data_IF_264628885193
#
_entry.id   IF_264628885193
#
_cell.length_a   1.000
_cell.length_b   1.000
_cell.length_c   1.000
_cell.angle_alpha   90.00
_cell.angle_beta   90.00
_cell.angle_gamma   90.00
#
_symmetry.space_group_name_H-M   'P 1'
#
loop_
_entity.id
_entity.type
_entity.pdbx_description
1 polymer ?
#
# COMPACT_ATOMS: atom_id res chain seq x y z
N UNK A 1 -22.63 4.07 -3.40
CA UNK A 1 -23.24 3.63 -2.01
C UNK A 1 -23.51 4.91 -0.94
N UNK A 2 -24.40 5.37 -0.46
CA UNK A 2 -25.34 6.32 -0.06
C UNK A 2 -25.59 5.60 1.53
N UNK A 3 -24.21 5.60 2.41
CA UNK A 3 -24.44 4.51 3.96
C UNK A 3 -25.01 5.46 4.90
N UNK A 4 -25.54 5.61 6.25
CA UNK A 4 -25.78 5.62 7.59
C UNK A 4 -27.04 6.31 7.28
N UNK A 5 -27.99 5.63 6.43
CA UNK A 5 -29.63 6.42 5.79
C UNK A 5 -30.39 6.43 7.02
N UNK A 6 -29.78 5.60 8.30
CA UNK A 6 -30.83 5.27 9.14
C UNK A 6 -30.78 6.49 10.68
N UNK A 7 -29.44 7.36 10.13
CA UNK A 7 -29.10 8.21 11.39
C UNK A 7 -30.64 9.40 11.67
N UNK A 8 -30.95 9.85 12.68
CA UNK A 8 -32.29 10.98 12.50
C UNK A 8 -31.63 12.03 11.42
N UNK A 9 -30.55 12.52 11.41
CA UNK A 9 -29.72 13.76 10.35
C UNK A 9 -29.59 13.24 9.18
N UNK A 10 -29.68 12.34 8.65
CA UNK A 10 -29.76 11.77 7.53
C UNK A 10 -29.92 12.63 6.21
N UNK A 11 -29.15 12.97 4.99
CA UNK A 11 -30.08 13.45 4.16
C UNK A 11 -29.62 12.96 2.89
N UNK A 12 -29.92 11.41 2.75
CA UNK A 12 -29.88 10.75 1.20
C UNK A 12 -29.69 11.19 0.22
N UNK A 13 -31.08 12.06 -0.41
CA UNK A 13 -31.30 12.81 -1.12
C UNK A 13 -30.52 13.73 -1.93
N UNK A 14 -30.11 14.79 -0.94
CA UNK A 14 -29.71 15.59 -1.00
C UNK A 14 -27.91 15.55 -1.07
N UNK A 15 -27.12 14.16 -0.66
CA UNK A 15 -25.61 13.72 -1.00
C UNK A 15 -26.05 13.31 -2.44
N UNK A 16 -26.71 12.56 -2.66
CA UNK A 16 -27.34 12.11 -4.12
C UNK A 16 -27.03 13.41 -4.65
N UNK A 17 -27.75 14.30 -4.83
CA UNK A 17 -27.33 15.73 -5.66
C UNK A 17 -26.15 16.41 -5.45
N UNK A 18 -25.76 16.42 -4.28
CA UNK A 18 -24.35 16.65 -3.84
C UNK A 18 -23.19 16.42 -4.70
N UNK A 19 -23.30 14.56 -4.70
CA UNK A 19 -22.58 14.07 -5.52
C UNK A 19 -22.42 14.32 -6.83
N UNK A 20 -23.72 13.98 -7.67
CA UNK A 20 -23.54 14.43 -8.99
C UNK A 20 -23.31 15.83 -9.69
N UNK A 21 -23.53 16.97 -8.54
CA UNK A 21 -23.32 18.20 -8.85
C UNK A 21 -21.37 17.83 -8.92
N UNK A 22 -20.92 17.49 -8.17
CA UNK A 22 -19.52 17.26 -8.38
C UNK A 22 -18.78 16.72 -9.21
N UNK A 23 -19.65 15.56 -9.48
CA UNK A 23 -19.13 15.06 -11.09
C UNK A 23 -19.21 16.08 -11.83
N UNK A 24 -20.41 16.56 -12.12
CA UNK A 24 -20.73 17.25 -13.35
C UNK A 24 -19.39 18.55 -12.99
N UNK A 25 -19.15 19.22 -11.91
CA UNK A 25 -18.41 20.00 -11.85
C UNK A 25 -16.51 19.30 -12.10
N UNK A 26 -16.07 17.98 -12.07
CA UNK A 26 -15.07 17.41 -12.37
C UNK A 26 -15.20 16.65 -13.92
N UNK A 27 -16.56 17.73 -14.49
CA UNK A 27 -16.20 17.23 -16.04
C UNK A 27 -16.97 15.64 -16.00
N UNK A 28 -17.64 15.41 -15.41
CA UNK A 28 -18.11 13.80 -15.93
C UNK A 28 -19.11 14.31 -16.84
N UNK A 29 -19.41 13.47 -18.04
CA UNK A 29 -19.91 13.08 -19.17
C UNK A 29 -21.14 12.37 -18.93
N UNK A 30 -22.45 12.54 -19.47
CA UNK A 30 -23.78 11.91 -19.44
C UNK A 30 -23.49 10.63 -18.80
N UNK A 31 -23.02 9.87 -19.79
CA UNK A 31 -23.05 8.10 -18.74
C UNK A 31 -22.11 7.96 -17.33
N UNK A 32 -21.66 8.79 -17.02
CA UNK A 32 -20.89 9.17 -15.80
C UNK A 32 -22.10 9.78 -14.53
N UNK A 33 -23.21 10.26 -15.13
CA UNK A 33 -24.08 11.07 -14.21
C UNK A 33 -25.64 10.55 -13.87
N UNK A 34 -25.61 9.35 -14.82
CA UNK A 34 -26.23 8.38 -14.57
C UNK A 34 -25.65 6.96 -14.07
N UNK A 35 -25.10 7.35 -12.79
CA UNK A 35 -24.33 6.36 -12.02
C UNK A 35 -25.49 5.01 -11.15
N UNK A 36 -25.08 3.99 -11.10
CA UNK A 36 -25.74 3.29 -9.98
C UNK A 36 -26.04 3.65 -8.63
N UNK A 37 -26.59 3.74 -7.73
CA UNK A 37 -26.97 4.06 -6.82
C UNK A 37 -27.55 2.84 -5.97
N UNK A 38 -27.32 2.62 -4.38
CA UNK A 38 -28.13 2.28 -3.35
C UNK A 38 -27.57 2.84 -1.88
N UNK A 39 -28.87 2.83 -0.91
CA UNK A 39 -28.36 3.45 0.38
C UNK A 39 -28.47 2.30 0.99
N UNK A 40 -27.70 2.56 2.25
CA UNK A 40 -27.04 1.27 3.41
C UNK A 40 -27.47 1.92 4.23
N UNK A 41 -27.52 0.77 5.89
CA UNK A 41 -27.48 1.01 7.06
C UNK A 41 -26.25 -0.30 7.50
N UNK A 42 -24.95 0.45 7.52
CA UNK A 42 -24.01 -0.68 7.76
C UNK A 42 -23.90 -1.29 9.44
N UNK A 43 -24.53 -0.13 9.82
CA UNK A 43 -24.82 -0.50 11.72
C UNK A 43 -25.87 -1.83 11.98
N UNK A 44 -27.09 -1.64 10.56
CA UNK A 44 -28.39 -2.66 10.69
C UNK A 44 -27.77 -4.07 10.08
N UNK A 45 -26.98 -3.62 8.80
CA UNK A 45 -26.70 -4.67 7.60
C UNK A 45 -27.76 -4.91 7.20
N UNK A 46 -28.13 -3.69 6.65
CA UNK A 46 -29.25 -3.31 5.06
C UNK A 46 -28.55 -2.59 4.35
N UNK A 47 -29.47 -2.95 3.05
CA UNK A 47 -29.57 -1.71 1.83
C UNK A 47 -31.05 -2.01 1.47
N UNK A 48 -30.80 -1.20 0.23
CA UNK A 48 -32.57 -0.57 -0.68
C UNK A 48 -32.06 0.10 -1.63
N UNK A 49 -32.71 -0.26 -2.78
CA UNK A 49 -32.36 0.93 -3.85
C UNK A 49 -33.58 1.84 -3.38
N UNK A 50 -34.71 1.85 -2.91
CA UNK A 50 -35.59 2.47 -2.27
C UNK A 50 -35.97 3.10 -1.10
N UNK A 51 -35.81 4.48 -0.94
CA UNK A 51 -36.23 4.88 0.81
C UNK A 51 -37.17 4.77 1.22
N UNK A 52 -38.20 4.30 0.61
CA UNK A 52 -39.39 4.29 1.03
C UNK A 52 -39.93 2.58 1.20
N UNK A 53 -38.73 1.84 1.32
CA UNK A 53 -39.02 0.66 1.36
C UNK A 53 -37.87 0.15 1.93
N UNK A 54 -37.75 -0.35 3.72
CA UNK A 54 -36.90 -0.70 4.31
C UNK A 54 -36.18 -2.03 4.21
N UNK A 55 -34.79 -1.60 4.16
CA UNK A 55 -34.13 -3.11 3.24
C UNK A 55 -33.77 -3.74 4.65
N UNK A 56 -33.60 -5.11 4.16
CA UNK A 56 -33.96 -6.16 5.06
C UNK A 56 -32.61 -6.82 5.42
N UNK A 57 -31.76 -6.98 4.47
CA UNK A 57 -30.50 -7.69 4.05
C UNK A 57 -29.38 -6.73 3.48
N UNK A 58 -28.04 -7.15 3.72
CA UNK A 58 -27.12 -6.64 2.71
C UNK A 58 -26.74 -6.97 1.27
N UNK A 59 -27.86 -7.71 0.73
CA UNK A 59 -28.02 -9.18 -0.47
C UNK A 59 -28.01 -7.71 -1.58
N UNK A 60 -29.05 -6.88 -1.57
CA UNK A 60 -28.95 -5.74 -2.57
C UNK A 60 -28.10 -5.18 -3.43
N UNK A 61 -27.09 -4.68 -2.47
CA UNK A 61 -25.94 -4.01 -2.20
C UNK A 61 -24.70 -5.26 -3.14
N UNK A 62 -24.94 -6.38 -2.03
CA UNK A 62 -23.88 -7.10 -3.24
C UNK A 62 -23.91 -7.79 -4.59
N UNK A 63 -25.58 -7.75 -4.88
CA UNK A 63 -25.79 -8.15 -5.97
C UNK A 63 -25.74 -6.93 -6.93
N UNK A 64 -25.79 -5.44 -6.95
CA UNK A 64 -25.31 -3.79 -7.23
C UNK A 64 -23.66 -4.25 -7.97
N UNK A 65 -23.07 -4.81 -6.59
CA UNK A 65 -21.29 -4.82 -6.98
C UNK A 65 -21.40 -6.04 -7.88
N UNK A 66 -21.90 -6.94 -7.64
CA UNK A 66 -21.70 -7.86 -8.94
C UNK A 66 -22.06 -7.57 -9.87
N UNK A 67 -22.93 -6.82 -10.18
CA UNK A 67 -23.78 -6.24 -11.76
C UNK A 67 -22.86 -5.29 -12.28
N UNK A 68 -22.65 -4.42 -11.27
CA UNK A 68 -22.05 -2.80 -11.92
C UNK A 68 -20.73 -2.86 -11.93
N UNK A 69 -20.01 -3.81 -10.86
CA UNK A 69 -18.65 -3.84 -10.82
C UNK A 69 -17.62 -5.16 -11.89
N UNK A 70 -17.34 -4.75 -12.67
CA UNK A 70 -16.37 -5.59 -13.91
C UNK A 70 -15.48 -6.32 -12.86
N UNK A 71 -15.62 -7.64 -13.31
CA UNK A 71 -14.01 -8.73 -12.70
C UNK A 71 -12.96 -8.16 -13.34
N UNK A 72 -11.40 -8.29 -13.03
CA UNK A 72 -10.77 -8.30 -13.64
C UNK A 72 -10.18 -8.64 -14.68
N UNK A 73 -9.40 -7.77 -15.31
CA UNK A 73 -9.34 -8.85 -17.13
C UNK A 73 -7.79 -9.08 -16.78
N UNK A 74 -7.84 -10.37 -17.11
CA UNK A 74 -7.00 -10.86 -16.79
C UNK A 74 -6.75 -12.20 -17.70
N UNK A 75 -5.25 -12.93 -18.30
CA UNK A 75 -4.78 -13.46 -19.23
C UNK A 75 -4.11 -14.67 -18.40
N UNK A 76 -4.61 -15.72 -17.85
CA UNK A 76 -3.84 -17.32 -17.12
C UNK A 76 -3.59 -17.86 -18.07
N UNK A 77 -3.88 -18.02 -19.48
CA UNK A 77 -3.08 -19.00 -20.65
C UNK A 77 -1.76 -18.04 -21.14
N UNK A 78 -1.61 -16.74 -20.56
CA UNK A 78 -0.42 -15.82 -21.04
C UNK A 78 0.91 -16.08 -20.47
N UNK A 79 1.95 -15.67 -20.66
CA UNK A 79 3.24 -15.67 -19.91
C UNK A 79 2.97 -14.73 -18.45
N UNK A 80 3.50 -15.28 -17.71
CA UNK A 80 3.53 -14.78 -16.43
C UNK A 80 4.22 -13.23 -16.37
N UNK A 81 3.60 -12.26 -15.70
CA UNK A 81 3.51 -11.19 -15.23
C UNK A 81 2.72 -10.46 -13.71
N UNK A 82 3.85 -10.05 -13.45
CA UNK A 82 3.51 -9.48 -11.76
C UNK A 82 3.83 -8.17 -11.75
N UNK A 83 3.18 -7.39 -11.62
CA UNK A 83 3.65 -5.99 -11.32
C UNK A 83 4.00 -6.36 -9.65
N UNK A 84 5.22 -5.88 -9.02
CA UNK A 84 5.27 -5.31 -7.53
C UNK A 84 4.83 -3.95 -7.51
N UNK A 85 4.06 -4.19 -6.22
CA UNK A 85 3.56 -2.54 -5.39
C UNK A 85 3.65 -2.45 -4.36
N UNK A 86 4.14 -3.10 -3.57
CA UNK A 86 4.16 -2.89 -2.43
C UNK A 86 5.37 -4.18 -1.77
N UNK A 87 6.05 -3.68 -0.88
CA UNK A 87 7.65 -4.22 -0.30
C UNK A 87 6.68 -4.37 1.07
N UNK A 88 7.25 -5.50 1.90
CA UNK A 88 7.36 -6.44 3.06
C UNK A 88 8.46 -6.69 3.70
N UNK A 89 8.79 -6.65 4.89
CA UNK A 89 10.04 -7.32 5.43
C UNK A 89 9.35 -8.35 6.96
N UNK A 90 10.83 -9.74 6.35
CA UNK A 90 10.09 -10.54 7.66
C UNK A 90 11.74 -10.74 8.29
N UNK A 91 11.93 -10.78 9.28
CA UNK A 91 13.04 -11.22 10.29
C UNK A 91 13.45 -12.95 9.54
N UNK A 92 12.37 -13.51 9.30
CA UNK A 92 12.97 -15.17 9.04
C UNK A 92 13.06 -15.22 7.56
N UNK A 93 11.94 -14.59 6.41
CA UNK A 93 12.19 -14.75 5.29
C UNK A 93 12.83 -13.67 4.01
N UNK A 94 13.32 -12.25 4.93
CA UNK A 94 13.88 -11.41 4.43
C UNK A 94 12.61 -10.05 3.60
N UNK A 95 13.17 -10.18 2.46
CA UNK A 95 12.16 -8.91 2.02
C UNK A 95 11.33 -9.85 1.10
N UNK A 96 9.80 -9.49 0.77
CA UNK A 96 8.55 -9.96 0.58
C UNK A 96 7.60 -9.17 -0.32
N UNK A 97 8.35 -9.40 -1.52
CA UNK A 97 7.28 -8.78 -2.60
C UNK A 97 5.63 -8.93 -2.82
N UNK A 98 5.12 -7.99 -2.90
CA UNK A 98 3.63 -7.76 -2.93
C UNK A 98 3.30 -7.58 -4.41
N UNK A 99 1.73 -7.84 -5.17
CA UNK A 99 1.91 -7.32 -6.55
C UNK A 99 1.04 -8.47 -6.72
N UNK A 100 -0.38 -7.33 -7.63
CA UNK A 100 -1.37 -8.62 -8.85
C UNK A 100 -0.34 -8.90 -9.75
N UNK A 101 -1.10 -10.53 -10.13
CA UNK A 101 -0.58 -11.04 -11.01
C UNK A 101 -1.65 -10.71 -12.54
N UNK A 102 -0.97 -9.88 -13.67
CA UNK A 102 -1.57 -9.13 -14.48
C UNK A 102 -2.08 -10.60 -14.92
N UNK A 103 -0.74 -11.34 -15.53
CA UNK A 103 -1.17 -12.38 -16.95
C UNK A 103 -0.21 -13.69 -16.15
N UNK A 104 -0.74 -15.11 -16.60
CA UNK A 104 0.19 -16.92 -16.33
C UNK A 104 -0.41 -16.56 -14.76
N UNK A 105 0.74 -17.65 -14.60
CA UNK A 105 0.05 -18.79 -13.44
C UNK A 105 2.04 -18.92 -12.57
N UNK A 106 1.88 -17.87 -10.91
CA UNK A 106 2.94 -18.11 -10.39
C UNK A 106 3.32 -19.38 -9.58
N UNK A 107 4.17 -19.99 -9.84
CA UNK A 107 4.56 -21.39 -9.02
C UNK A 107 5.26 -21.05 -7.69
N UNK A 108 5.17 -22.12 -6.75
CA UNK A 108 6.55 -22.06 -5.46
C UNK A 108 7.77 -22.63 -6.52
N UNK A 109 8.92 -22.25 -6.08
CA UNK A 109 10.05 -22.89 -6.63
C UNK A 109 10.56 -22.13 -8.05
N UNK A 110 9.28 -21.56 -8.74
CA UNK A 110 9.82 -21.21 -9.97
C UNK A 110 10.93 -20.46 -10.53
N UNK A 111 11.69 -20.17 -11.45
CA UNK A 111 12.83 -19.57 -12.12
C UNK A 111 12.01 -18.56 -13.01
N UNK A 112 12.16 -17.28 -12.34
CA UNK A 112 11.45 -15.67 -13.34
C UNK A 112 12.54 -15.08 -13.58
N UNK A 113 12.24 -14.15 -14.50
CA UNK A 113 13.12 -12.88 -14.79
C UNK A 113 12.19 -11.43 -14.11
N UNK A 114 13.02 -10.65 -12.52
CA UNK A 114 13.28 -9.51 -12.33
C UNK A 114 13.51 -8.79 -13.36
N UNK A 115 12.26 -7.71 -14.12
CA UNK A 115 12.35 -6.50 -15.14
C UNK A 115 12.55 -5.40 -14.01
N UNK A 116 13.98 -4.79 -13.77
CA UNK A 116 14.23 -3.53 -13.02
C UNK A 116 14.39 -2.70 -14.03
N UNK A 117 15.01 -1.34 -13.66
CA UNK A 117 15.00 -0.16 -14.49
C UNK A 117 16.34 -0.20 -14.96
N UNK A 118 17.56 -0.95 -14.44
CA UNK A 118 18.32 -1.22 -14.47
C UNK A 118 19.19 -2.10 -15.47
N UNK A 119 17.57 -3.16 -16.27
CA UNK A 119 17.63 -4.41 -16.96
C UNK A 119 17.17 -5.46 -16.74
N UNK A 120 17.29 -6.77 -16.59
CA UNK A 120 16.70 -7.94 -16.38
C UNK A 120 17.91 -8.32 -15.31
N UNK A 121 17.41 -9.33 -14.10
CA UNK A 121 17.74 -9.81 -13.43
C UNK A 121 17.39 -10.99 -13.44
N UNK A 122 17.66 -12.03 -13.17
CA UNK A 122 17.80 -13.72 -13.04
C UNK A 122 17.07 -13.54 -11.51
N UNK A 123 16.11 -14.54 -11.33
CA UNK A 123 15.51 -15.24 -9.58
C UNK A 123 14.43 -16.35 -9.76
N UNK A 124 14.70 -16.52 -8.23
CA UNK A 124 13.62 -17.70 -8.70
C UNK A 124 12.67 -17.43 -6.98
N UNK A 125 11.37 -17.89 -7.19
CA UNK A 125 10.36 -17.39 -6.38
C UNK A 125 10.65 -18.97 -5.25
N UNK A 126 10.92 -18.48 -3.82
CA UNK A 126 11.11 -19.52 -2.90
C UNK A 126 9.79 -19.60 -2.03
N UNK A 127 8.38 -19.18 -2.47
CA UNK A 127 7.23 -19.02 -1.54
C UNK A 127 6.95 -18.26 -2.25
N UNK A 128 5.04 -18.29 -2.20
CA UNK A 128 4.22 -18.02 -2.89
C UNK A 128 2.99 -17.94 -1.91
N UNK A 129 2.38 -16.83 -1.24
CA UNK A 129 1.38 -16.39 -0.29
C UNK A 129 0.33 -15.76 -1.01
N UNK A 130 -0.54 -16.49 -0.54
CA UNK A 130 -2.11 -15.51 -1.08
C UNK A 130 -2.80 -14.66 0.29
N UNK A 131 -3.44 -13.83 0.14
CA UNK A 131 -4.45 -13.06 1.31
C UNK A 131 -5.40 -13.82 1.27
N UNK A 132 -5.56 -14.31 2.78
CA UNK A 132 -6.92 -14.73 3.30
C UNK A 132 -7.53 -14.17 4.70
N UNK A 133 -8.60 -13.41 4.47
CA UNK A 133 -8.97 -13.03 5.74
C UNK A 133 -7.82 -11.82 6.39
N UNK A 134 -6.96 -12.10 7.32
CA UNK A 134 -6.07 -10.98 7.98
C UNK A 134 -4.49 -11.12 7.83
N UNK A 135 -4.68 -12.77 7.32
CA UNK A 135 -3.35 -13.24 7.04
C UNK A 135 -3.02 -13.66 5.51
N UNK A 136 -1.90 -14.30 5.74
CA UNK A 136 -1.69 -15.06 4.46
C UNK A 136 -1.42 -16.45 4.62
N UNK A 137 -1.80 -16.83 3.41
CA UNK A 137 -1.45 -18.30 3.56
C UNK A 137 -0.53 -19.00 2.22
N UNK A 138 -0.02 -19.88 2.31
CA UNK A 138 1.14 -20.32 1.60
C UNK A 138 0.61 -21.10 0.71
N UNK A 139 0.35 -20.91 -1.04
CA UNK A 139 0.28 -21.65 -1.55
C UNK A 139 1.00 -22.00 -2.58
N UNK A 140 0.76 -23.54 -3.49
CA UNK A 140 1.71 -23.85 -4.59
C UNK A 140 1.72 -23.12 -5.93
N UNK A 141 0.82 -22.71 -6.33
CA UNK A 141 0.36 -21.87 -7.34
C UNK A 141 -0.70 -20.67 -6.81
N UNK A 142 -0.96 -19.52 -7.39
CA UNK A 142 -1.40 -18.46 -7.88
C UNK A 142 -1.53 -18.50 -9.30
N UNK A 143 -3.13 -17.60 -9.40
CA UNK A 143 -3.08 -17.40 -11.05
C UNK A 143 -3.58 -15.70 -11.37
N UNK A 144 -3.19 -15.44 -12.72
CA UNK A 144 -3.73 -13.94 -13.05
C UNK A 144 -5.17 -13.65 -12.60
N UNK A 145 -5.30 -12.47 -12.07
CA UNK A 145 -6.15 -11.70 -11.02
C UNK A 145 -6.16 -11.96 -9.62
N UNK A 146 -4.84 -12.27 -9.24
CA UNK A 146 -4.48 -12.74 -7.59
C UNK A 146 -3.63 -11.67 -7.00
N UNK A 147 -3.76 -11.54 -5.91
CA UNK A 147 -3.32 -10.59 -5.03
C UNK A 147 -1.76 -11.54 -4.41
N UNK A 148 -0.89 -11.31 -4.71
CA UNK A 148 0.01 -12.42 -3.88
C UNK A 148 1.51 -11.97 -3.21
N UNK A 149 1.62 -12.33 -2.25
CA UNK A 149 3.03 -12.23 -1.70
C UNK A 149 4.04 -12.98 -1.62
N UNK A 150 5.39 -12.95 -2.42
CA UNK A 150 6.41 -13.86 -2.78
C UNK A 150 7.85 -13.26 -2.37
N UNK A 151 8.31 -14.44 -1.84
CA UNK A 151 9.45 -14.59 -1.20
C UNK A 151 10.76 -14.85 -2.44
N UNK A 152 12.14 -14.43 -2.15
CA UNK A 152 13.17 -15.36 -3.01
C UNK A 152 13.84 -14.58 -3.69
N UNK A 153 13.22 -12.95 -3.76
CA UNK A 153 14.03 -12.11 -4.16
C UNK A 153 14.31 -11.21 -3.66
N UNK A 154 15.70 -11.21 -3.45
CA UNK A 154 16.60 -10.61 -2.81
C UNK A 154 16.26 -8.64 -2.88
N UNK A 155 16.77 -8.53 -4.26
CA UNK A 155 16.76 -7.00 -4.57
C UNK A 155 15.58 -6.64 -5.33
N UNK A 156 14.31 -6.84 -4.86
CA UNK A 156 13.35 -6.55 -5.57
C UNK A 156 12.72 -5.04 -5.37
N UNK A 157 12.37 -4.43 -6.28
CA UNK A 157 11.81 -3.02 -5.69
C UNK A 157 10.44 -3.01 -6.49
N UNK A 158 9.69 -1.65 -5.95
CA UNK A 158 8.61 -1.34 -5.97
C UNK A 158 8.46 -1.03 -7.80
N UNK A 159 7.57 -1.09 -8.75
CA UNK A 159 7.47 -1.25 -9.94
C UNK A 159 8.61 -2.26 -10.85
N UNK A 160 8.94 -2.57 -10.22
CA UNK A 160 10.04 -4.28 -11.08
C UNK A 160 8.63 -5.07 -11.72
N UNK A 161 9.10 -5.52 -12.55
CA UNK A 161 7.48 -6.65 -12.95
C UNK A 161 8.50 -8.08 -12.80
N UNK A 162 8.13 -9.20 -12.30
CA UNK A 162 8.58 -10.30 -12.08
C UNK A 162 7.70 -11.10 -13.56
N UNK A 163 8.22 -11.73 -14.19
CA UNK A 163 8.05 -12.25 -15.37
C UNK A 163 8.40 -13.79 -15.54
N UNK A 164 7.83 -14.41 -16.55
CA UNK A 164 8.26 -15.56 -16.85
C UNK A 164 9.90 -15.41 -17.66
N UNK A 165 10.84 -16.55 -17.73
CA UNK A 165 12.23 -16.53 -17.54
C UNK A 165 12.26 -16.52 -19.04
N UNK A 166 11.07 -17.13 -20.24
CA UNK A 166 11.30 -16.88 -21.62
C UNK A 166 10.83 -15.60 -21.83
N UNK A 167 9.89 -14.96 -21.21
CA UNK A 167 9.00 -14.10 -21.58
C UNK A 167 9.14 -12.13 -20.90
N UNK A 168 10.50 -11.96 -20.89
CA UNK A 168 10.72 -10.80 -20.15
C UNK A 168 10.10 -9.48 -20.61
N UNK A 169 8.87 -9.67 -20.62
CA UNK A 169 7.83 -8.19 -20.98
C UNK A 169 8.00 -7.48 -19.64
N UNK A 170 8.64 -6.19 -19.38
CA UNK A 170 8.04 -5.50 -18.06
C UNK A 170 6.56 -4.71 -18.37
N UNK A 171 5.74 -4.36 -17.30
CA UNK A 171 4.61 -3.82 -17.31
C UNK A 171 5.20 -2.47 -16.95
N UNK A 172 4.29 -0.98 -17.46
CA UNK A 172 4.50 0.03 -17.08
C UNK A 172 4.97 0.13 -15.55
N UNK A 173 6.35 0.80 -15.57
CA UNK A 173 6.91 0.75 -13.90
C UNK A 173 5.82 1.75 -13.07
N UNK A 174 5.32 1.62 -12.14
CA UNK A 174 5.33 2.37 -11.01
C UNK A 174 6.37 3.76 -10.49
N UNK A 175 5.86 5.00 -10.52
CA UNK A 175 6.53 5.99 -9.98
C UNK A 175 6.10 6.13 -8.54
N UNK A 176 7.11 6.21 -7.41
CA UNK A 176 6.61 6.95 -6.37
C UNK A 176 7.42 7.97 -6.00
N UNK A 177 6.47 9.24 -5.89
CA UNK A 177 6.58 10.29 -5.86
C UNK A 177 7.88 10.78 -4.66
N UNK A 178 8.83 11.59 -5.35
CA UNK A 178 9.98 11.36 -4.20
C UNK A 178 9.46 12.54 -3.12
N UNK A 179 10.49 12.83 -1.92
CA UNK A 179 10.38 13.21 -0.74
C UNK A 179 9.91 14.58 -0.81
N UNK A 180 9.31 15.51 -0.02
CA UNK A 180 9.59 17.03 -0.03
C UNK A 180 9.43 17.45 0.89
N UNK A 181 9.99 17.18 2.61
CA UNK A 181 10.29 17.73 3.58
C UNK A 181 11.81 16.41 3.92
N UNK A 182 12.26 17.21 4.85
CA UNK A 182 13.18 16.71 5.13
C UNK A 182 13.65 17.30 6.92
N UNK A 183 13.86 16.30 8.25
CA UNK A 183 13.61 16.35 9.03
C UNK A 183 15.23 15.72 9.76
N UNK A 184 15.88 16.50 10.57
CA UNK A 184 17.09 16.25 11.33
C UNK A 184 16.62 14.89 12.11
N UNK A 185 17.17 13.44 11.93
CA UNK A 185 17.01 13.11 13.65
C UNK A 185 18.17 12.67 14.10
N UNK A 186 18.46 13.17 15.34
CA UNK A 186 19.94 12.90 16.17
C UNK A 186 19.48 11.84 17.38
N UNK A 187 20.52 11.93 18.29
CA UNK A 187 20.39 11.30 19.93
C UNK A 187 19.79 12.42 20.73
N UNK A 188 19.49 12.10 21.68
CA UNK A 188 18.80 12.95 22.42
C UNK A 188 20.33 13.39 23.50
N UNK A 189 20.88 14.65 23.40
CA UNK A 189 22.13 14.88 23.84
C UNK A 189 21.76 15.81 25.22
N UNK A 190 20.59 15.56 25.74
CA UNK A 190 20.05 16.54 27.23
C UNK A 190 20.61 15.81 28.11
N UNK A 191 21.16 16.23 29.12
CA UNK A 191 20.78 15.71 30.56
C UNK A 191 20.12 14.70 31.37
N UNK A 192 18.86 14.74 30.51
CA UNK A 192 17.63 13.52 30.47
C UNK A 192 17.66 12.76 30.12
N UNK A 193 17.99 11.85 28.93
CA UNK A 193 18.82 11.29 27.92
C UNK A 193 18.73 9.51 28.28
N UNK A 194 18.17 8.97 27.86
CA UNK A 194 17.43 7.46 28.71
C UNK A 194 16.77 7.60 29.26
N UNK A 195 16.38 8.66 29.83
CA UNK A 195 14.86 8.08 30.83
C UNK A 195 13.68 7.78 30.25
N UNK A 196 13.25 8.11 29.18
CA UNK A 196 12.14 7.87 28.73
C UNK A 196 12.09 6.76 27.53
N UNK A 197 13.39 6.51 27.19
CA UNK A 197 13.34 5.39 25.54
C UNK A 197 14.33 4.46 26.56
N UNK A 198 14.31 3.01 25.72
CA UNK A 198 15.61 2.59 25.89
C UNK A 198 16.81 2.63 24.94
N UNK A 199 16.80 3.13 23.79
CA UNK A 199 17.28 2.96 22.17
C UNK A 199 17.29 4.45 22.04
N UNK A 200 18.70 5.18 22.58
CA UNK A 200 19.37 6.42 23.19
C UNK A 200 20.53 6.18 22.37
N UNK A 201 21.11 5.19 21.25
CA UNK A 201 22.57 5.60 20.81
C UNK A 201 22.28 5.56 19.19
N UNK A 202 23.41 6.89 18.69
CA UNK A 202 23.50 6.70 17.04
C UNK A 202 23.03 5.71 16.24
N UNK A 203 23.82 4.26 16.59
CA UNK A 203 23.48 2.83 16.18
C UNK A 203 22.49 2.44 16.20
N UNK A 204 21.86 2.48 16.85
CA UNK A 204 20.96 1.87 17.61
C UNK A 204 19.32 2.79 16.61
N UNK A 205 19.75 3.87 16.27
CA UNK A 205 18.97 4.94 15.51
C UNK A 205 19.09 4.32 14.09
N UNK A 206 20.10 4.72 13.67
CA UNK A 206 20.69 4.20 12.63
C UNK A 206 20.04 2.94 11.77
N UNK A 207 20.66 1.70 12.98
CA UNK A 207 19.74 0.66 12.18
C UNK A 207 18.28 0.29 12.39
N UNK A 208 17.62 1.27 13.15
CA UNK A 208 15.99 1.23 12.64
C UNK A 208 15.29 2.26 11.71
N UNK A 209 16.08 3.31 11.51
CA UNK A 209 15.81 3.99 10.31
C UNK A 209 16.02 3.25 8.80
N UNK A 210 17.13 2.77 8.77
CA UNK A 210 17.44 1.36 7.84
C UNK A 210 16.30 0.74 7.48
N UNK A 211 16.31 -0.13 8.60
CA UNK A 211 14.82 -1.22 8.44
C UNK A 211 13.89 -0.30 7.80
N UNK A 212 13.27 0.43 8.46
CA UNK A 212 12.31 1.13 7.83
C UNK A 212 12.40 1.60 6.15
N UNK A 213 13.80 1.83 6.05
CA UNK A 213 13.44 1.91 3.97
C UNK A 213 13.11 0.92 3.77
N UNK A 214 13.51 -0.27 4.12
CA UNK A 214 12.90 -1.40 3.77
C UNK A 214 11.26 -1.66 3.45
N UNK A 215 10.15 -1.12 4.35
CA UNK A 215 9.33 -1.07 4.13
C UNK A 215 8.69 0.27 3.28
N UNK A 216 9.22 0.85 3.81
CA UNK A 216 8.82 2.78 3.25
C UNK A 216 10.07 3.20 2.19
N UNK A 217 9.20 3.13 0.72
CA UNK A 217 9.91 3.48 -0.50
C UNK A 217 9.78 5.20 -0.65
N UNK A 218 9.20 5.45 0.08
CA UNK A 218 9.06 7.05 -0.15
C UNK A 218 9.87 7.77 1.36
N UNK A 219 10.65 7.02 2.25
CA UNK A 219 11.49 7.79 3.04
C UNK A 219 13.01 7.52 2.40
N UNK A 220 13.52 8.28 2.85
CA UNK A 220 15.02 8.62 2.17
C UNK A 220 15.71 8.83 3.77
N UNK A 221 17.12 8.19 3.79
CA UNK A 221 17.51 8.51 5.20
C UNK A 221 19.26 8.41 4.66
N UNK A 222 19.74 9.75 5.00
CA UNK A 222 21.03 10.45 4.95
C UNK A 222 21.93 10.53 6.20
N UNK A 223 22.79 9.93 6.12
CA UNK A 223 23.90 10.37 7.38
C UNK A 223 24.48 11.32 7.14
N UNK A 224 25.15 12.35 8.07
CA UNK A 224 25.23 13.48 7.87
C UNK A 224 26.59 13.88 8.66
N UNK A 225 27.48 14.17 7.63
CA UNK A 225 29.01 13.63 7.28
C UNK A 225 30.01 14.24 8.92
N UNK A 226 29.19 15.19 9.19
CA UNK A 226 29.93 16.03 10.69
C UNK A 226 29.02 16.18 11.78
N UNK A 227 28.06 14.93 11.76
CA UNK A 227 27.31 14.82 13.16
C UNK A 227 26.77 13.78 13.16
N UNK A 228 26.40 13.33 14.50
CA UNK A 228 25.74 11.76 14.98
C UNK A 228 24.16 11.88 14.21
N UNK A 229 23.86 12.57 13.49
CA UNK A 229 22.38 12.48 12.91
C UNK A 229 22.37 12.37 11.90
N UNK A 230 20.76 11.84 11.39
CA UNK A 230 20.82 11.45 10.02
C UNK A 230 19.60 12.76 9.48
N UNK A 231 19.51 12.90 8.13
CA UNK A 231 18.58 13.93 7.36
C UNK A 231 17.43 12.64 7.07
N UNK A 232 16.55 12.48 7.29
CA UNK A 232 15.10 11.59 7.20
C UNK A 232 14.30 12.60 6.22
N UNK A 233 14.23 12.24 5.27
CA UNK A 233 13.05 12.84 4.32
C UNK A 233 12.33 12.28 3.93
N UNK A 234 11.00 12.42 3.59
CA UNK A 234 9.99 11.09 3.73
C UNK A 234 8.38 12.74 2.65
N UNK A 235 7.20 11.77 2.21
CA UNK A 235 6.71 12.82 1.75
C UNK A 235 5.73 14.30 2.28
N UNK A 236 6.16 14.25 3.50
CA UNK A 236 5.41 15.15 4.25
C UNK A 236 5.42 15.24 6.04
N UNK A 237 4.80 15.94 6.37
CA UNK A 237 5.18 16.46 7.82
C UNK A 237 4.70 15.09 8.66
N UNK A 238 3.16 14.57 8.48
CA UNK A 238 2.75 13.46 8.52
C UNK A 238 3.58 12.09 8.32
N UNK A 239 3.87 11.73 7.44
CA UNK A 239 4.41 10.75 7.32
C UNK A 239 5.75 10.50 8.16
N UNK A 240 6.55 11.43 8.40
CA UNK A 240 7.82 11.71 9.45
C UNK A 240 7.23 11.94 11.02
N UNK A 241 6.00 12.51 11.07
CA UNK A 241 5.16 12.79 12.64
C UNK A 241 4.91 10.96 13.06
N UNK A 242 4.60 10.04 11.75
CA UNK A 242 3.88 8.99 12.19
C UNK A 242 5.29 7.49 12.03
N UNK A 243 6.31 8.36 11.63
CA UNK A 243 7.46 7.44 11.71
C UNK A 243 8.80 7.63 12.84
N UNK A 244 8.12 8.92 13.80
CA UNK A 244 8.62 9.21 14.72
C UNK A 244 8.00 8.97 15.99
N UNK A 245 6.53 8.79 15.72
CA UNK A 245 5.80 8.33 17.18
C UNK A 245 5.61 6.91 17.13
N UNK A 246 6.00 6.09 15.48
CA UNK A 246 6.12 5.16 16.24
C UNK A 246 7.55 4.28 16.54
N UNK A 247 8.43 5.23 16.23
CA UNK A 247 10.21 5.27 16.98
C UNK A 247 9.94 4.71 18.59
N UNK A 248 8.84 5.76 18.72
CA UNK A 248 9.03 6.72 20.39
C UNK A 248 7.98 5.41 20.95
N UNK A 249 7.36 5.16 20.23
CA UNK A 249 6.32 3.26 20.81
C UNK A 249 7.53 2.43 21.30
N UNK A 250 8.30 2.06 20.72
CA UNK A 250 9.04 1.03 20.44
C UNK A 250 10.25 1.18 21.25
N UNK A 251 10.38 2.68 21.69
CA UNK A 251 11.02 2.62 22.88
C UNK A 251 12.39 3.46 22.70
N UNK A 252 12.42 4.29 21.48
CA UNK A 252 13.72 4.97 20.80
C UNK A 252 13.57 6.31 21.37
N UNK A 253 13.93 6.91 21.95
CA UNK A 253 14.66 8.20 22.29
C UNK A 253 15.38 9.26 20.96
N UNK A 254 15.04 10.15 20.66
CA UNK A 254 15.86 10.68 19.67
C UNK A 254 15.46 12.54 19.50
N UNK A 255 15.95 13.36 19.26
CA UNK A 255 15.63 14.76 18.72
C UNK A 255 15.22 15.17 17.39
N UNK A 256 14.25 15.51 17.40
CA UNK A 256 13.95 16.02 16.02
C UNK A 256 14.07 17.50 15.33
N UNK A 257 15.05 17.53 14.43
CA UNK A 257 14.42 19.11 13.93
C UNK A 257 13.63 19.28 13.14
N UNK A 258 13.68 20.84 13.13
CA UNK A 258 12.59 21.85 11.97
C UNK A 258 12.09 20.68 11.11
N UNK A 259 10.92 20.41 10.40
CA UNK A 259 11.31 20.46 9.27
C UNK A 259 11.53 21.48 7.93
N UNK A 260 12.04 20.99 6.77
CA UNK A 260 12.62 22.23 5.49
C UNK A 260 12.25 21.40 4.46
N UNK A 261 11.31 22.20 3.86
CA UNK A 261 11.09 21.78 2.38
C UNK A 261 12.79 21.10 1.46
N UNK A 262 12.31 20.53 0.93
CA UNK A 262 13.29 19.95 -0.61
C UNK A 262 12.62 20.65 -1.31
N UNK A 263 13.97 21.53 -2.29
CA UNK A 263 13.40 22.30 -3.45
C UNK A 263 14.29 21.58 -4.75
#
# INVERSE_FOLDING_TARGET
>A
VINKVARPDARPLEVLDETLLLLMELGADSHMTEFPHIFTCGKEGTSTTDLNVPGKTMEPLLDMVLREIPGPEVNPDEPLQLLVTTLDWSEFVGRIAIGRITSGVLRKNQPVVLMKERGPVEGRIQTVYVFENLGRVEVEEATAGDVVAVVGLEDVEIGDTICARDFPRPLPRLSVDEPTLEMLFTINSSPLAGREGKYVTTRQIRDRLFRELERNVALRVKPIEDSEGFAVSGRGVLHLAVLIETMRREGFELSVGKPKGII
#
